data_IF_751194222587
#
_entry.id   IF_751194222587
#
_cell.length_a   1.000
_cell.length_b   1.000
_cell.length_c   1.000
_cell.angle_alpha   90.00
_cell.angle_beta   90.00
_cell.angle_gamma   90.00
#
_symmetry.space_group_name_H-M   'P 1'
#
loop_
_entity.id
_entity.type
_entity.pdbx_description
1 polymer ?
#
# COMPACT_ATOMS: atom_id res chain seq x y z
N UNK A 1 -16.98 -18.05 -29.10
CA UNK A 1 -16.14 -18.67 -28.43
C UNK A 1 -14.30 -18.22 -28.93
N UNK A 2 -13.39 -17.14 -28.39
CA UNK A 2 -12.20 -16.87 -29.13
C UNK A 2 -11.29 -18.54 -29.37
N UNK A 3 -10.73 -18.37 -30.42
CA UNK A 3 -9.52 -19.19 -30.77
C UNK A 3 -8.57 -19.33 -30.11
N UNK A 4 -8.33 -18.03 -29.58
CA UNK A 4 -7.18 -17.58 -28.93
C UNK A 4 -7.10 -17.51 -27.36
N UNK A 5 -6.26 -17.85 -26.95
CA UNK A 5 -6.50 -17.35 -25.13
C UNK A 5 -6.23 -15.87 -24.82
N UNK A 6 -7.32 -15.40 -24.00
CA UNK A 6 -7.28 -14.20 -23.70
C UNK A 6 -6.35 -13.89 -22.05
N UNK A 7 -5.77 -12.98 -21.50
CA UNK A 7 -5.46 -12.92 -20.37
C UNK A 7 -5.80 -11.48 -20.06
N UNK A 8 -6.45 -10.96 -18.51
CA UNK A 8 -6.65 -10.05 -18.41
C UNK A 8 -5.91 -9.47 -17.22
N UNK A 9 -5.76 -8.88 -16.77
CA UNK A 9 -5.17 -8.02 -15.59
C UNK A 9 -5.81 -6.48 -14.60
N UNK A 10 -6.24 -7.09 -13.57
CA UNK A 10 -6.84 -6.11 -13.32
C UNK A 10 -6.24 -5.74 -11.96
N UNK A 11 -6.22 -4.24 -11.28
CA UNK A 11 -5.88 -4.65 -9.97
C UNK A 11 -6.75 -4.03 -8.71
N UNK A 12 -7.98 -3.82 -8.89
CA UNK A 12 -9.29 -3.72 -8.20
C UNK A 12 -9.90 -5.11 -9.18
N UNK A 13 -10.46 -6.59 -8.69
CA UNK A 13 -11.53 -7.08 -9.33
C UNK A 13 -13.04 -6.54 -9.09
N UNK A 14 -12.79 -6.17 -8.23
CA UNK A 14 -14.56 -6.04 -8.14
C UNK A 14 -14.56 -4.74 -9.08
N UNK A 15 -13.81 -4.08 -9.46
CA UNK A 15 -13.84 -3.27 -10.36
C UNK A 15 -14.90 -3.67 -11.98
N UNK A 16 -14.31 -4.76 -12.44
CA UNK A 16 -14.53 -5.55 -13.43
C UNK A 16 -16.07 -5.55 -13.55
N UNK A 17 -16.71 -5.54 -14.78
CA UNK A 17 -18.14 -6.37 -14.73
C UNK A 17 -18.03 -7.58 -14.56
N UNK A 18 -19.52 -7.58 -13.51
CA UNK A 18 -19.95 -9.19 -13.39
C UNK A 18 -20.00 -10.05 -14.59
N UNK A 19 -19.93 -9.41 -16.29
CA UNK A 19 -20.27 -10.39 -17.21
C UNK A 19 -18.59 -10.93 -17.46
N UNK A 20 -17.46 -10.27 -17.47
CA UNK A 20 -16.05 -10.14 -17.61
C UNK A 20 -15.95 -11.68 -16.45
N UNK A 21 -16.07 -11.14 -14.65
CA UNK A 21 -15.83 -11.88 -14.32
C UNK A 21 -16.30 -13.54 -14.19
N UNK A 22 -17.54 -13.72 -14.38
CA UNK A 22 -18.08 -15.15 -14.91
C UNK A 22 -17.76 -15.92 -16.03
N UNK A 23 -16.89 -15.03 -16.69
CA UNK A 23 -16.03 -15.65 -18.08
C UNK A 23 -15.33 -16.09 -18.01
N UNK A 24 -14.58 -15.85 -16.79
CA UNK A 24 -13.09 -15.74 -16.68
C UNK A 24 -12.69 -16.53 -15.53
N UNK A 25 -11.61 -17.17 -15.27
CA UNK A 25 -10.90 -18.04 -14.73
C UNK A 25 -10.04 -17.00 -13.57
N UNK A 26 -10.25 -16.75 -12.50
CA UNK A 26 -9.60 -15.96 -11.47
C UNK A 26 -8.40 -16.62 -11.04
N UNK A 27 -7.28 -15.80 -11.07
CA UNK A 27 -5.89 -15.70 -10.60
C UNK A 27 -5.55 -14.58 -9.65
N UNK A 28 -5.19 -15.16 -8.67
CA UNK A 28 -5.29 -13.69 -6.96
C UNK A 28 -3.99 -13.57 -7.12
N UNK A 29 -3.11 -13.00 -7.25
CA UNK A 29 -1.73 -12.39 -7.43
C UNK A 29 -2.05 -12.07 -5.64
N UNK A 30 -1.11 -11.80 -4.74
CA UNK A 30 -1.22 -11.49 -3.51
C UNK A 30 0.51 -11.00 -3.22
N UNK A 31 0.59 -9.95 -2.24
CA UNK A 31 1.45 -9.28 -2.01
C UNK A 31 2.67 -10.20 -2.00
N UNK A 32 4.41 -9.99 -1.96
CA UNK A 32 5.35 -10.40 -2.32
C UNK A 32 5.98 -10.51 -0.60
N UNK A 33 6.14 -11.82 0.29
CA UNK A 33 6.92 -11.24 1.18
C UNK A 33 8.59 -10.58 0.96
N UNK A 34 8.33 -10.05 2.15
CA UNK A 34 9.93 -9.52 1.85
C UNK A 34 10.81 -10.56 2.14
N UNK A 35 10.75 -11.65 2.21
CA UNK A 35 11.74 -13.09 2.33
C UNK A 35 11.54 -13.49 0.62
N UNK A 36 11.23 -13.07 0.03
CA UNK A 36 10.68 -13.69 -1.38
C UNK A 36 11.22 -11.85 -2.63
N UNK A 37 11.72 -10.78 -1.76
CA UNK A 37 12.15 -10.00 -2.67
C UNK A 37 13.64 -9.76 -2.27
N UNK A 38 13.87 -9.83 -1.17
CA UNK A 38 15.51 -9.74 -0.85
C UNK A 38 16.26 -10.99 -1.97
N UNK A 39 15.86 -12.63 -2.18
CA UNK A 39 16.31 -13.07 -3.37
C UNK A 39 16.80 -12.58 -4.36
N UNK A 40 15.82 -11.70 -5.28
CA UNK A 40 15.74 -11.10 -5.99
C UNK A 40 16.77 -9.56 -6.18
N UNK A 41 16.20 -9.02 -5.15
CA UNK A 41 16.93 -7.73 -5.24
C UNK A 41 19.22 -8.10 -4.88
N UNK A 42 18.81 -9.35 -4.07
CA UNK A 42 20.35 -10.02 -4.42
C UNK A 42 20.86 -10.23 -5.81
N UNK A 43 20.36 -11.27 -6.68
CA UNK A 43 20.33 -11.21 -7.85
C UNK A 43 20.77 -10.08 -8.99
N UNK A 44 20.04 -8.90 -8.40
CA UNK A 44 20.11 -8.04 -9.21
C UNK A 44 21.01 -7.75 -8.68
N UNK A 45 21.49 -7.16 -7.77
CA UNK A 45 23.15 -6.52 -7.52
C UNK A 45 24.53 -7.19 -8.07
N UNK A 46 24.09 -8.49 -7.78
CA UNK A 46 25.10 -9.47 -8.41
C UNK A 46 25.18 -9.74 -9.95
N UNK A 47 24.46 -9.27 -10.71
CA UNK A 47 24.43 -9.03 -12.33
C UNK A 47 25.09 -7.53 -12.79
N UNK A 48 24.43 -6.62 -11.59
CA UNK A 48 25.02 -5.57 -11.75
C UNK A 48 26.58 -5.47 -11.34
N UNK A 49 27.02 -6.06 -10.55
CA UNK A 49 28.66 -5.57 -9.69
C UNK A 49 28.59 -4.98 -8.74
N UNK A 50 27.10 -5.09 -8.30
CA UNK A 50 27.17 -3.92 -6.55
C UNK A 50 27.49 -4.97 -5.27
N UNK A 51 28.27 -4.51 -4.72
CA UNK A 51 28.38 -5.12 -2.99
C UNK A 51 26.96 -4.78 -2.13
N UNK A 52 26.82 -5.51 -1.59
CA UNK A 52 26.14 -5.07 -0.95
C UNK A 52 25.84 -5.83 0.41
N UNK A 53 24.95 -5.30 1.67
CA UNK A 53 24.50 -5.47 2.89
C UNK A 53 23.14 -6.38 3.00
N UNK A 54 23.38 -7.83 3.96
CA UNK A 54 22.04 -7.98 3.48
C UNK A 54 21.04 -7.20 4.38
N UNK A 55 21.75 -6.44 5.65
CA UNK A 55 20.58 -6.12 6.10
C UNK A 55 20.07 -4.51 5.26
N UNK A 56 20.72 -4.04 4.49
CA UNK A 56 20.28 -3.29 3.62
C UNK A 56 19.08 -3.40 2.80
N UNK A 57 19.16 -4.78 2.10
CA UNK A 57 18.44 -5.45 0.96
C UNK A 57 17.02 -6.05 1.52
N UNK A 58 17.10 -6.58 3.32
CA UNK A 58 16.10 -6.65 4.35
C UNK A 58 15.48 -5.70 4.58
N UNK A 59 16.00 -4.40 5.01
CA UNK A 59 15.31 -3.38 4.97
C UNK A 59 14.69 -2.36 3.76
N UNK A 60 14.97 -2.39 2.30
CA UNK A 60 14.41 -2.14 1.41
C UNK A 60 13.42 -3.11 0.78
N UNK A 61 13.39 -4.14 1.11
CA UNK A 61 12.34 -5.23 1.07
C UNK A 61 10.82 -5.06 2.09
N UNK A 62 11.31 -4.86 3.50
CA UNK A 62 10.28 -4.66 4.50
C UNK A 62 9.38 -3.32 4.12
N UNK A 63 10.19 -2.15 3.43
CA UNK A 63 9.58 -0.85 3.37
C UNK A 63 8.54 -0.77 2.17
N UNK A 64 8.84 -1.71 1.42
CA UNK A 64 7.85 -1.77 0.09
C UNK A 64 6.81 -2.70 0.28
N UNK A 65 6.40 -3.33 1.08
CA UNK A 65 5.08 -3.89 1.73
C UNK A 65 4.84 -4.62 0.67
N UNK A 66 5.84 -5.90 -0.01
CA UNK A 66 5.33 -6.91 -1.13
C UNK A 66 5.38 -5.90 -2.63
N UNK A 67 5.92 -4.80 -3.10
CA UNK A 67 5.78 -4.54 -4.01
C UNK A 67 7.39 -4.50 -4.65
N UNK A 68 7.73 -5.68 -5.45
CA UNK A 68 9.02 -5.65 -6.18
C UNK A 68 9.16 -4.91 -6.66
N UNK A 69 8.33 -4.01 -7.76
CA UNK A 69 9.01 -3.50 -8.72
C UNK A 69 9.51 -1.95 -8.06
N UNK A 70 8.63 -1.47 -6.50
CA UNK A 70 8.89 -0.79 -6.02
C UNK A 70 10.17 -0.82 -5.15
N UNK A 71 10.74 -2.09 -4.74
CA UNK A 71 11.67 -2.58 -4.16
C UNK A 71 13.29 -2.26 -5.24
N UNK A 72 12.44 -2.63 -6.31
CA UNK A 72 13.85 -2.84 -7.09
C UNK A 72 14.30 -1.46 -7.83
N UNK A 73 13.49 -0.23 -7.22
CA UNK A 73 13.28 1.46 -8.07
C UNK A 73 14.16 1.47 -6.70
N UNK A 74 14.26 1.00 -5.44
CA UNK A 74 14.55 1.74 -4.58
C UNK A 74 16.10 1.48 -4.11
N UNK A 75 16.53 0.04 -5.07
CA UNK A 75 17.57 -0.39 -4.71
C UNK A 75 18.36 0.81 -5.54
N UNK A 76 17.99 0.82 -6.75
CA UNK A 76 18.14 1.43 -7.96
C UNK A 76 18.65 2.76 -7.41
N UNK A 77 18.03 3.84 -6.60
CA UNK A 77 17.83 4.71 -6.05
C UNK A 77 18.89 4.92 -5.34
N UNK A 78 19.38 4.26 -4.21
CA UNK A 78 20.43 3.59 -3.41
C UNK A 78 21.85 3.67 -3.47
N UNK A 79 21.69 2.84 -5.14
CA UNK A 79 23.01 2.52 -5.46
C UNK A 79 23.77 3.43 -6.62
N UNK A 80 22.27 4.47 -6.69
CA UNK A 80 22.74 5.45 -7.99
C UNK A 80 24.24 6.14 -7.67
N UNK A 81 24.95 5.57 -8.80
CA UNK A 81 26.75 5.85 -9.26
C UNK A 81 27.33 5.56 -8.15
N UNK A 82 27.07 4.76 -7.30
CA UNK A 82 27.68 3.75 -6.44
C UNK A 82 28.30 2.15 -6.65
N UNK A 83 29.05 1.18 -6.19
CA UNK A 83 29.38 -0.08 -6.34
C UNK A 83 28.83 -0.54 -5.61
N UNK A 84 28.36 0.22 -4.60
CA UNK A 84 28.18 -0.83 -3.23
C UNK A 84 27.22 -0.19 -2.52
N UNK A 85 26.97 -0.56 -1.79
CA UNK A 85 24.95 -0.48 -0.65
C UNK A 85 25.37 -0.50 0.64
N UNK A 86 25.00 -0.26 1.26
CA UNK A 86 25.31 0.14 3.25
C UNK A 86 23.44 0.18 3.76
N UNK A 87 23.71 -0.39 4.79
CA UNK A 87 22.16 0.51 5.68
C UNK A 87 21.65 1.51 5.39
N UNK A 88 23.01 2.21 5.47
CA UNK A 88 22.71 3.96 6.01
C UNK A 88 22.51 4.43 4.52
N UNK A 89 23.05 2.99 3.59
CA UNK A 89 22.68 4.30 2.20
C UNK A 89 20.84 3.83 1.40
N UNK A 90 20.67 3.16 2.67
CA UNK A 90 18.98 3.21 2.67
C UNK A 90 17.91 4.08 3.41
N UNK A 91 18.24 4.79 2.57
CA UNK A 91 17.51 6.28 2.88
C UNK A 91 15.73 6.05 2.58
N UNK A 92 15.31 5.58 4.29
CA UNK A 92 13.78 4.86 4.18
C UNK A 92 13.08 6.57 4.54
N UNK A 93 13.65 7.81 3.85
CA UNK A 93 12.51 8.86 3.87
C UNK A 93 11.52 8.38 3.52
N UNK A 94 10.46 8.05 4.76
CA UNK A 94 9.27 8.12 4.50
C UNK A 94 8.64 8.74 3.30
N UNK A 95 8.58 7.57 2.17
CA UNK A 95 7.88 7.57 1.42
C UNK A 95 6.13 7.44 2.04
N UNK A 96 5.78 8.72 2.01
CA UNK A 96 4.46 8.98 2.48
C UNK A 96 3.38 8.33 1.30
N UNK A 97 3.46 6.98 1.57
CA UNK A 97 2.37 6.32 1.02
C UNK A 97 1.23 6.37 2.50
N UNK A 98 0.44 7.31 2.40
CA UNK A 98 0.08 8.06 3.31
C UNK A 98 -0.46 7.04 3.90
N UNK A 99 -1.20 7.06 5.01
CA UNK A 99 -2.11 6.41 5.68
C UNK A 99 -2.90 5.20 4.99
N UNK A 100 -3.07 4.25 4.85
CA UNK A 100 -3.86 3.78 4.58
C UNK A 100 -5.33 3.73 5.13
N UNK A 101 -6.53 4.20 3.62
CA UNK A 101 -8.10 4.37 4.13
C UNK A 101 -8.58 3.20 5.32
N UNK A 102 -8.17 2.65 5.32
CA UNK A 102 -8.70 1.37 6.32
C UNK A 102 -8.21 1.55 7.71
N UNK A 103 -6.18 1.77 8.02
CA UNK A 103 -5.93 1.71 8.86
C UNK A 103 -6.47 3.52 9.48
N UNK A 104 -6.66 4.20 8.71
CA UNK A 104 -7.34 5.82 9.17
C UNK A 104 -8.71 5.65 9.76
N UNK A 105 -9.60 5.28 8.75
CA UNK A 105 -10.93 4.78 9.58
C UNK A 105 -11.02 3.85 10.87
N UNK A 106 -10.16 3.05 11.30
CA UNK A 106 -10.01 2.63 12.43
C UNK A 106 -9.48 3.36 13.40
N UNK A 107 -8.54 4.06 12.94
CA UNK A 107 -7.86 5.10 13.76
C UNK A 107 -8.73 6.36 14.27
N UNK A 108 -9.63 6.64 13.69
CA UNK A 108 -10.34 8.00 14.09
C UNK A 108 -11.23 7.48 14.26
N UNK A 109 -12.09 6.69 13.97
CA UNK A 109 -13.45 6.16 14.53
C UNK A 109 -13.31 5.39 16.37
N UNK A 110 -12.42 5.26 16.16
CA UNK A 110 -11.75 4.09 17.51
C UNK A 110 -11.05 4.32 18.16
N UNK A 111 -9.83 4.94 18.29
CA UNK A 111 -8.51 4.75 19.04
C UNK A 111 -8.16 6.55 19.41
N UNK A 112 -8.31 7.37 18.13
CA UNK A 112 -7.42 8.47 18.05
C UNK A 112 -8.22 9.81 18.86
N UNK A 113 -7.94 10.64 19.46
CA UNK A 113 -8.39 12.19 19.76
C UNK A 113 -8.85 12.82 18.46
N UNK A 114 -9.67 14.12 18.51
CA UNK A 114 -9.53 14.84 17.61
C UNK A 114 -8.66 15.67 16.89
N UNK A 115 -7.55 15.53 17.86
CA UNK A 115 -6.32 16.44 17.52
C UNK A 115 -5.58 15.05 16.87
N UNK A 116 -5.26 13.91 17.10
CA UNK A 116 -4.08 13.03 16.62
C UNK A 116 -5.39 12.53 15.15
N UNK A 117 -6.54 12.39 15.00
CA UNK A 117 -7.31 11.88 13.59
C UNK A 117 -6.91 13.23 12.74
N UNK A 118 -6.62 14.62 13.31
CA UNK A 118 -6.69 15.82 12.18
C UNK A 118 -5.33 15.94 11.46
N UNK A 119 -4.40 15.18 12.40
CA UNK A 119 -3.13 15.21 11.73
C UNK A 119 -2.90 13.97 11.06
N UNK A 120 -3.57 12.55 11.20
CA UNK A 120 -3.39 11.62 10.38
C UNK A 120 -4.15 11.64 9.13
N UNK A 121 -4.98 12.07 9.38
CA UNK A 121 -5.81 12.83 7.55
C UNK A 121 -5.21 13.64 6.82
N UNK A 122 -3.96 14.29 7.73
CA UNK A 122 -3.15 14.92 6.40
C UNK A 122 -2.20 14.14 5.62
N UNK A 123 -2.35 12.73 6.92
CA UNK A 123 -1.14 11.42 6.17
C UNK A 123 -1.96 10.57 5.25
N UNK A 124 -2.97 10.96 5.22
CA UNK A 124 -4.01 9.74 4.04
C UNK A 124 -3.85 10.39 2.49
N UNK A 125 -4.02 9.60 1.67
CA UNK A 125 -3.86 10.42 0.46
C UNK A 125 -5.08 10.09 -0.73
N UNK A 126 -6.40 11.12 0.22
CA UNK A 126 -7.75 11.09 -0.37
C UNK A 126 -7.95 12.27 -0.11
N UNK A 127 -8.43 13.15 -0.98
CA UNK A 127 -8.97 14.44 -0.35
C UNK A 127 -10.13 14.42 0.81
N UNK A 128 -10.18 15.61 1.27
CA UNK A 128 -11.12 16.29 2.38
C UNK A 128 -12.54 15.94 1.86
N UNK A 129 -12.97 15.91 1.25
CA UNK A 129 -13.92 15.18 0.63
C UNK A 129 -14.24 14.07 0.46
N UNK A 130 -13.46 13.51 0.14
CA UNK A 130 -13.01 11.82 -0.63
C UNK A 130 -13.13 11.42 1.28
N UNK A 131 -12.10 11.96 2.30
CA UNK A 131 -12.50 10.68 3.37
C UNK A 131 -13.70 11.28 4.31
N UNK A 132 -14.22 13.01 4.42
CA UNK A 132 -15.67 12.56 4.89
C UNK A 132 -16.61 11.78 4.38
N UNK A 133 -16.97 11.51 2.99
CA UNK A 133 -17.79 10.32 2.51
C UNK A 133 -17.28 9.25 2.85
N UNK A 134 -16.13 8.83 2.98
CA UNK A 134 -15.27 7.08 4.08
C UNK A 134 -15.67 7.27 5.10
N UNK A 135 -16.14 8.26 5.98
CA UNK A 135 -15.96 8.37 7.14
C UNK A 135 -17.87 8.54 7.67
N UNK A 136 -18.34 9.19 7.11
CA UNK A 136 -19.87 9.08 6.65
C UNK A 136 -20.51 7.87 6.89
N UNK A 137 -19.83 6.43 5.52
CA UNK A 137 -20.39 5.68 5.42
C UNK A 137 -20.06 4.23 6.75
N UNK A 138 -18.63 5.00 7.05
CA UNK A 138 -18.55 3.87 8.47
C UNK A 138 -19.12 4.05 9.32
N UNK A 139 -19.59 4.86 9.95
CA UNK A 139 -19.80 5.45 11.61
C UNK A 139 -21.16 4.65 11.82
N UNK A 140 -21.94 3.90 11.23
CA UNK A 140 -22.96 3.21 11.45
C UNK A 140 -22.41 1.57 11.81
N UNK A 141 -21.35 1.64 10.87
CA UNK A 141 -20.90 0.34 11.59
C UNK A 141 -20.01 -0.33 12.97
N UNK A 142 -19.67 1.36 13.29
CA UNK A 142 -18.87 1.68 14.61
C UNK A 142 -19.35 1.97 15.67
N UNK A 143 -20.11 3.02 15.11
CA UNK A 143 -21.11 3.47 16.44
C UNK A 143 -22.52 3.25 17.06
N UNK A 144 -23.24 3.02 17.84
CA UNK A 144 -24.48 2.96 18.37
C UNK A 144 -25.16 4.00 17.73
N UNK A 145 -26.62 3.46 17.61
CA UNK A 145 -27.38 4.77 17.10
C UNK A 145 -27.46 5.95 17.47
N UNK A 146 -27.40 6.13 18.83
CA UNK A 146 -27.34 7.44 19.57
C UNK A 146 -26.36 8.38 19.42
N UNK A 147 -25.02 7.22 19.25
CA UNK A 147 -24.05 8.24 19.35
C UNK A 147 -23.91 8.43 17.63
N UNK A 148 -24.08 7.63 16.46
CA UNK A 148 -24.05 7.95 14.69
C UNK A 148 -24.95 9.70 14.85
N UNK A 149 -25.87 9.42 15.41
CA UNK A 149 -26.91 10.37 15.45
C UNK A 149 -25.88 12.12 15.57
N UNK A 150 -25.29 11.75 16.38
CA UNK A 150 -24.69 12.86 16.92
C UNK A 150 -23.01 13.19 15.86
N UNK A 151 -22.39 12.25 15.50
CA UNK A 151 -22.07 11.49 14.52
C UNK A 151 -22.35 12.76 13.29
N UNK A 152 -23.19 11.85 12.69
CA UNK A 152 -23.64 13.06 11.48
C UNK A 152 -24.37 14.42 11.54
N UNK A 153 -24.36 14.82 13.04
CA UNK A 153 -24.63 15.98 13.02
C UNK A 153 -23.78 17.05 12.98
N UNK A 154 -22.49 16.44 12.89
CA UNK A 154 -21.34 17.02 12.76
C UNK A 154 -20.32 16.80 11.78
N UNK A 155 -21.17 16.08 10.56
CA UNK A 155 -20.59 16.20 9.28
C UNK A 155 -21.69 16.62 8.52
N UNK A 156 -22.71 17.34 8.75
CA UNK A 156 -23.33 17.90 7.74
C UNK A 156 -22.81 19.40 8.09
#
# INVERSE_FOLDING_TARGET
ESGQPIVLIANDYYDMSRGLRNATQEIEFRDVSARSIVPVLRDVCRKEGIEFDSDALQRIAEGNRGDLRGAVNDLQAATQGRDSIAVEDVVTGDRDKALGLFPFLDAVLKEESAEEALRSAYAVDETPDDLTAWIENNVLDVYEPAAAVRAYDFLA
#
